data_IF_555924105748
#
_entry.id   IF_555924105748
#
_cell.length_a   1.000
_cell.length_b   1.000
_cell.length_c   1.000
_cell.angle_alpha   90.00
_cell.angle_beta   90.00
_cell.angle_gamma   90.00
#
_symmetry.space_group_name_H-M   'P 1'
#
loop_
_entity.id
_entity.type
_entity.pdbx_description
1 polymer ?
#
# COMPACT_ATOMS: atom_id res chain seq x y z
N UNK A 1 10.81 1.22 10.78
CA UNK A 1 11.66 0.92 9.62
C UNK A 1 12.66 2.15 9.56
N UNK A 2 13.93 0.75 9.46
CA UNK A 2 15.13 1.96 8.98
C UNK A 2 15.35 2.30 7.53
N UNK A 3 15.47 4.27 7.12
CA UNK A 3 15.62 4.66 5.66
C UNK A 3 16.68 3.48 5.04
N UNK A 4 17.95 3.09 5.87
CA UNK A 4 18.68 2.31 4.71
C UNK A 4 17.99 1.13 4.54
N UNK A 5 16.89 0.81 4.77
CA UNK A 5 16.21 -0.80 3.73
C UNK A 5 15.19 0.23 2.54
N UNK A 6 15.21 1.07 2.83
CA UNK A 6 14.12 1.89 1.63
C UNK A 6 14.76 1.13 0.27
N UNK A 7 13.93 0.84 -0.49
CA UNK A 7 14.86 0.31 -1.57
C UNK A 7 14.35 1.48 -2.82
N UNK A 8 12.63 1.66 -2.53
CA UNK A 8 11.99 2.99 -3.44
C UNK A 8 10.55 3.05 -3.15
N UNK A 9 9.90 3.67 -3.70
CA UNK A 9 8.19 3.96 -3.99
C UNK A 9 7.91 4.22 -5.39
N UNK A 10 6.63 3.94 -5.47
CA UNK A 10 5.97 4.55 -6.82
C UNK A 10 4.74 4.70 -6.74
N UNK A 11 4.62 6.26 -7.12
CA UNK A 11 3.29 6.77 -6.51
C UNK A 11 2.76 6.99 -7.94
N UNK A 12 0.90 6.12 -8.16
CA UNK A 12 -0.26 6.12 -9.64
C UNK A 12 -1.32 7.14 -9.04
N UNK A 13 -0.81 8.33 -9.78
CA UNK A 13 -2.44 9.68 -9.77
C UNK A 13 -3.37 8.58 -10.54
N UNK A 14 -4.56 8.62 -10.22
CA UNK A 14 -5.91 8.52 -11.23
C UNK A 14 -6.40 9.72 -11.05
N UNK A 15 -6.27 10.25 -12.28
CA UNK A 15 -7.42 11.90 -12.39
C UNK A 15 -8.69 11.62 -11.63
N UNK A 16 -8.64 12.40 -10.19
CA UNK A 16 -9.50 13.29 -9.58
C UNK A 16 -10.57 12.05 -8.84
N UNK A 17 -9.67 11.10 -8.71
CA UNK A 17 -10.29 9.96 -7.68
C UNK A 17 -9.40 10.01 -6.32
N UNK A 18 -8.34 9.29 -6.90
CA UNK A 18 -7.15 8.87 -5.70
C UNK A 18 -5.64 8.41 -6.48
N UNK A 19 -4.86 8.59 -5.30
CA UNK A 19 -3.38 8.08 -5.57
C UNK A 19 -2.98 6.74 -4.79
N UNK A 20 -2.42 5.83 -5.52
CA UNK A 20 -2.03 5.10 -4.71
C UNK A 20 -0.58 4.91 -4.46
N UNK A 21 -0.01 5.46 -3.73
CA UNK A 21 1.10 4.93 -3.11
C UNK A 21 1.94 3.28 -2.89
N UNK A 22 3.30 3.00 -3.54
CA UNK A 22 3.68 1.48 -3.52
C UNK A 22 4.85 1.84 -2.81
N UNK A 23 5.10 1.09 -1.68
CA UNK A 23 6.58 1.46 -0.91
C UNK A 23 7.60 0.02 -0.91
N UNK A 24 8.71 -0.43 -1.35
CA UNK A 24 9.27 -1.46 -1.52
C UNK A 24 10.36 -1.44 -0.82
N UNK A 25 10.50 -2.33 0.59
CA UNK A 25 11.65 -2.32 1.70
C UNK A 25 12.57 -3.68 1.28
N UNK A 26 13.80 -3.66 2.08
CA UNK A 26 14.43 -5.17 2.08
C UNK A 26 14.21 -5.18 3.95
N UNK A 27 13.58 -6.78 3.43
CA UNK A 27 13.34 -7.02 5.22
C UNK A 27 14.45 -7.14 5.52
N UNK A 28 14.04 -6.38 7.35
CA UNK A 28 15.24 -6.74 8.48
C UNK A 28 15.13 -8.16 9.11
N UNK A 29 15.49 -9.05 8.28
CA UNK A 29 16.12 -10.42 8.71
C UNK A 29 17.27 -10.36 9.05
N UNK A 30 17.94 -11.14 9.62
CA UNK A 30 19.11 -11.26 10.07
C UNK A 30 19.76 -11.59 9.07
N UNK A 31 19.51 -12.96 7.77
CA UNK A 31 20.33 -13.03 6.22
C UNK A 31 19.89 -11.74 5.25
N UNK A 32 18.98 -10.26 5.77
CA UNK A 32 18.96 -9.56 4.89
C UNK A 32 18.17 -10.03 3.48
N UNK A 33 17.26 -11.28 3.28
CA UNK A 33 16.44 -11.97 2.09
C UNK A 33 15.56 -12.00 2.92
N UNK A 34 14.56 -11.32 1.77
CA UNK A 34 12.62 -10.85 1.75
C UNK A 34 12.89 -9.49 1.09
N UNK A 35 11.70 -9.43 0.58
CA UNK A 35 11.16 -8.41 0.11
C UNK A 35 10.07 -7.79 1.01
N UNK A 36 9.63 -6.16 1.19
CA UNK A 36 8.79 -5.96 1.94
C UNK A 36 7.74 -4.91 0.73
N UNK A 37 6.92 -5.36 0.52
CA UNK A 37 6.01 -3.98 -0.13
C UNK A 37 4.80 -3.82 0.93
N UNK A 38 4.43 -2.05 0.76
CA UNK A 38 3.55 -1.74 1.08
C UNK A 38 2.77 -1.03 0.36
N UNK A 39 1.45 -0.82 0.26
CA UNK A 39 0.24 -0.22 -0.52
C UNK A 39 -0.06 0.62 0.29
N UNK A 40 -0.20 1.99 -0.10
CA UNK A 40 -1.61 3.30 0.61
C UNK A 40 -2.10 3.49 -0.63
N UNK A 41 -3.68 3.81 -0.19
CA UNK A 41 -4.62 4.29 -1.49
C UNK A 41 -5.02 5.52 -0.55
N UNK A 42 -4.58 6.85 -1.18
CA UNK A 42 -5.24 8.46 -0.71
C UNK A 42 -6.51 8.74 -1.87
N UNK A 43 -7.54 8.85 -1.40
CA UNK A 43 -8.39 9.73 -1.98
C UNK A 43 -8.27 11.03 -2.01
N UNK A 44 -8.68 11.62 -2.90
CA UNK A 44 -8.61 13.44 -2.91
C UNK A 44 -10.16 13.36 -2.39
N UNK A 45 -10.90 13.24 -2.47
CA UNK A 45 -12.31 13.93 -2.18
C UNK A 45 -13.20 12.75 -1.24
N UNK A 46 -14.44 13.05 -0.80
CA UNK A 46 -15.12 12.19 -0.16
C UNK A 46 -15.27 10.59 -1.04
N UNK A 47 -14.61 9.68 -0.45
CA UNK A 47 -15.13 8.50 -0.38
C UNK A 47 -16.81 7.72 -0.48
N UNK A 48 -17.79 8.04 -1.65
CA UNK A 48 -18.90 8.09 -1.91
C UNK A 48 -19.08 8.24 -3.47
N UNK A 49 -20.35 7.30 -3.52
CA UNK A 49 -20.37 6.94 -5.02
C UNK A 49 -20.41 5.66 -5.32
N UNK A 50 -20.81 5.28 -6.45
CA UNK A 50 -20.54 3.79 -6.96
C UNK A 50 -18.94 2.84 -6.47
N UNK A 51 -18.02 3.81 -6.88
CA UNK A 51 -17.19 3.33 -6.30
C UNK A 51 -15.83 3.41 -5.49
N UNK A 52 -16.87 3.37 -4.10
CA UNK A 52 -16.68 3.49 -2.91
C UNK A 52 -16.02 2.53 -2.21
N UNK A 53 -14.77 2.68 -1.84
CA UNK A 53 -14.02 1.59 -1.43
C UNK A 53 -14.24 1.52 0.29
N UNK A 54 -14.86 0.57 0.72
CA UNK A 54 -14.69 -0.18 2.16
C UNK A 54 -13.50 -0.26 2.48
N UNK A 55 -12.97 0.51 3.21
CA UNK A 55 -11.17 0.41 3.70
C UNK A 55 -11.11 -0.64 4.46
N UNK A 56 -12.18 -1.31 5.15
CA UNK A 56 -12.61 -2.35 6.46
C UNK A 56 -12.42 -3.93 5.67
N UNK A 57 -13.40 -3.62 5.08
CA UNK A 57 -13.25 -5.01 3.51
C UNK A 57 -12.31 -5.20 3.03
N UNK A 58 -11.60 -4.01 2.51
CA UNK A 58 -10.01 -3.84 2.01
C UNK A 58 -9.37 -4.31 2.81
N UNK A 59 -9.23 -4.39 3.90
CA UNK A 59 -8.17 -5.08 4.62
C UNK A 59 -8.44 -6.29 5.11
N UNK A 60 -9.90 -6.69 5.17
CA UNK A 60 -10.10 -8.37 5.73
C UNK A 60 -9.93 -9.09 4.49
N UNK A 61 -9.96 -8.67 3.21
CA UNK A 61 -9.87 -9.06 1.86
C UNK A 61 -7.77 -9.21 1.67
N UNK A 62 -7.49 -8.30 1.98
CA UNK A 62 -5.87 -8.53 2.27
C UNK A 62 -5.51 -9.38 2.56
N UNK A 63 -6.00 -9.65 4.42
CA UNK A 63 -5.45 -10.48 5.45
C UNK A 63 -5.61 -11.54 5.54
N UNK A 64 -6.98 -12.16 4.31
CA UNK A 64 -7.55 -13.21 4.38
C UNK A 64 -6.37 -13.90 3.06
N UNK A 65 -6.03 -12.89 2.19
CA UNK A 65 -5.01 -13.68 1.17
C UNK A 65 -3.20 -13.88 1.25
N UNK A 66 -3.26 -13.35 2.45
CA UNK A 66 -2.07 -13.40 3.10
C UNK A 66 -1.91 -14.00 4.33
N UNK A 67 -2.86 -14.80 5.20
CA UNK A 67 -3.19 -15.75 5.87
C UNK A 67 -2.75 -17.22 5.33
#
# INVERSE_FOLDING_TARGET
MDKRKLIGSATRYIAGRHAVQTVYWRRATADGKGLLKTTKTTFFGKNEGPDKVDSAEMFAKVRDRYA
#
